data_IF_091246596739
#
_entry.id   IF_091246596739
#
_cell.length_a   1.000
_cell.length_b   1.000
_cell.length_c   1.000
_cell.angle_alpha   90.00
_cell.angle_beta   90.00
_cell.angle_gamma   90.00
#
_symmetry.space_group_name_H-M   'P 1'
#
loop_
_entity.id
_entity.type
_entity.pdbx_description
1 polymer ?
#
# COMPACT_ATOMS: atom_id res chain seq x y z
N UNK A 1 -13.39 -25.66 5.77
CA UNK A 1 -12.02 -24.79 7.11
C UNK A 1 -10.92 -24.02 6.20
N UNK A 2 -11.07 -22.70 6.51
CA UNK A 2 -9.97 -22.13 5.69
C UNK A 2 -8.62 -22.80 5.91
N UNK A 3 -8.09 -23.43 5.15
CA UNK A 3 -6.51 -23.43 5.35
C UNK A 3 -5.78 -22.28 5.53
N UNK A 4 -4.99 -22.22 6.40
CA UNK A 4 -4.16 -20.89 6.28
C UNK A 4 -3.33 -21.02 4.91
N UNK A 5 -2.67 -22.19 4.46
CA UNK A 5 -1.90 -22.37 3.32
C UNK A 5 -2.44 -21.65 2.01
N UNK A 6 -3.78 -22.04 2.26
CA UNK A 6 -4.30 -21.56 0.75
C UNK A 6 -4.94 -20.35 1.27
N UNK A 7 -5.66 -20.06 1.98
CA UNK A 7 -5.18 -18.15 2.20
C UNK A 7 -3.91 -17.41 1.60
N UNK A 8 -2.84 -17.56 2.83
CA UNK A 8 -1.57 -17.01 1.92
C UNK A 8 -1.37 -17.51 0.90
N UNK A 9 -1.13 -18.21 -0.14
CA UNK A 9 -1.45 -18.67 -1.34
C UNK A 9 -2.21 -17.64 -2.39
N UNK A 10 -3.42 -17.48 -2.17
CA UNK A 10 -4.40 -16.35 -2.80
C UNK A 10 -4.16 -15.17 -2.48
N UNK A 11 -4.10 -14.55 -1.15
CA UNK A 11 -3.32 -13.55 -1.23
C UNK A 11 -2.21 -13.04 -2.00
N UNK A 12 -0.93 -14.13 -2.02
CA UNK A 12 -0.05 -13.95 -2.62
C UNK A 12 -0.21 -13.98 -4.79
N UNK A 13 -1.03 -14.73 -4.60
CA UNK A 13 -1.46 -14.27 -6.32
C UNK A 13 -2.44 -13.21 -6.82
N UNK A 14 -3.37 -12.60 -5.36
CA UNK A 14 -3.92 -11.30 -5.40
C UNK A 14 -3.24 -9.71 -6.21
N UNK A 15 -1.65 -10.37 -4.58
CA UNK A 15 -0.75 -9.33 -5.24
C UNK A 15 0.11 -9.16 -6.42
N UNK A 16 -0.51 -9.91 -7.14
CA UNK A 16 0.35 -9.89 -8.84
C UNK A 16 -0.05 -8.76 -9.37
N UNK A 17 -1.53 -9.08 -9.31
CA UNK A 17 -2.41 -7.82 -9.88
C UNK A 17 -1.80 -6.44 -9.77
N UNK A 18 -1.19 -5.97 -8.31
CA UNK A 18 -0.78 -4.84 -8.05
C UNK A 18 0.59 -4.05 -8.51
N UNK A 19 0.79 -2.81 -8.38
CA UNK A 19 1.97 -1.97 -8.51
C UNK A 19 3.07 -2.47 -8.49
N UNK A 20 4.11 -2.24 -8.91
CA UNK A 20 5.63 -3.40 -8.48
C UNK A 20 5.89 -2.71 -6.97
N UNK A 21 5.89 -1.37 -6.72
CA UNK A 21 6.24 -0.92 -5.20
C UNK A 21 4.87 -1.10 -4.50
N UNK A 22 4.39 -1.56 -4.32
CA UNK A 22 2.79 -1.59 -3.27
C UNK A 22 3.15 -3.30 -3.59
N UNK A 23 3.16 -4.18 -4.25
CA UNK A 23 3.09 -5.54 -4.16
C UNK A 23 4.72 -6.43 -3.71
N UNK A 24 5.92 -5.43 -3.86
CA UNK A 24 6.84 -5.85 -3.03
C UNK A 24 6.67 -5.53 -1.80
N UNK A 25 6.54 -4.90 -0.96
CA UNK A 25 5.75 -3.93 0.45
C UNK A 25 5.40 -4.97 1.23
N UNK A 26 3.71 -5.15 0.46
CA UNK A 26 3.08 -6.19 0.73
C UNK A 26 3.65 -7.67 0.95
N UNK A 27 4.08 -8.45 -0.09
CA UNK A 27 5.12 -9.39 -0.30
C UNK A 27 5.61 -9.51 0.96
N UNK A 28 6.38 -8.79 1.49
CA UNK A 28 7.17 -8.99 2.82
C UNK A 28 6.45 -8.84 3.84
N UNK A 29 5.29 -7.91 3.90
CA UNK A 29 4.94 -8.21 4.72
C UNK A 29 3.85 -9.46 5.22
N UNK A 30 3.26 -9.49 4.12
CA UNK A 30 2.45 -10.92 4.09
C UNK A 30 3.09 -12.54 4.97
N UNK A 31 4.26 -12.55 4.33
CA UNK A 31 5.34 -13.22 4.83
C UNK A 31 6.03 -13.38 6.18
N UNK A 32 6.13 -12.26 6.83
CA UNK A 32 6.27 -12.16 8.24
C UNK A 32 5.47 -12.36 8.81
N UNK A 33 4.22 -12.20 8.45
CA UNK A 33 2.84 -12.00 9.85
C UNK A 33 2.32 -13.30 9.47
N UNK A 34 2.16 -14.43 8.18
CA UNK A 34 1.97 -15.73 8.47
C UNK A 34 3.03 -16.57 9.24
N UNK A 35 4.55 -16.15 8.59
CA UNK A 35 5.47 -16.62 9.60
C UNK A 35 5.39 -16.98 11.34
N UNK A 36 5.13 -15.61 11.85
CA UNK A 36 5.11 -15.19 13.25
C UNK A 36 3.64 -15.76 13.50
N UNK A 37 3.00 -16.33 12.98
CA UNK A 37 1.53 -16.66 13.57
C UNK A 37 1.92 -18.24 13.24
N UNK A 38 2.36 -19.02 12.24
CA UNK A 38 2.57 -20.29 11.78
C UNK A 38 2.47 -21.47 13.27
N UNK A 39 3.31 -20.97 14.70
CA UNK A 39 3.01 -21.75 15.98
C UNK A 39 2.23 -21.14 16.82
N UNK A 40 1.27 -20.47 16.40
CA UNK A 40 0.06 -19.98 17.69
C UNK A 40 -0.67 -21.08 17.44
N UNK A 41 -1.26 -21.55 18.24
CA UNK A 41 -2.51 -22.89 18.68
C UNK A 41 -3.38 -22.35 19.36
N UNK A 42 -3.29 -20.76 20.10
CA UNK A 42 -4.53 -20.44 20.67
C UNK A 42 -5.69 -19.91 19.85
N UNK A 43 -6.63 -20.28 19.76
CA UNK A 43 -7.64 -19.83 18.79
C UNK A 43 -8.28 -18.51 19.14
N UNK A 44 -8.15 -17.88 20.12
CA UNK A 44 -8.36 -16.67 20.12
C UNK A 44 -7.56 -15.55 19.25
N UNK A 45 -6.19 -16.20 19.23
CA UNK A 45 -5.57 -15.05 18.27
C UNK A 45 -5.73 -15.96 16.59
N UNK A 46 -5.72 -16.84 16.44
CA UNK A 46 -6.23 -17.46 15.05
C UNK A 46 -7.32 -17.17 14.58
N UNK A 47 -8.49 -16.64 15.17
CA UNK A 47 -9.97 -16.76 14.78
C UNK A 47 -9.57 -15.18 14.14
N UNK A 48 -9.36 -13.84 14.88
CA UNK A 48 -9.17 -13.26 14.85
C UNK A 48 -8.13 -12.78 13.09
N UNK A 49 -7.01 -13.39 13.20
CA UNK A 49 -6.22 -13.08 12.31
C UNK A 49 -6.83 -14.00 10.85
N UNK A 50 -7.54 -15.13 10.84
CA UNK A 50 -8.25 -16.06 9.66
C UNK A 50 -9.14 -14.70 9.19
N UNK A 51 -10.16 -13.46 9.98
CA UNK A 51 -10.79 -13.14 9.82
C UNK A 51 -10.62 -12.09 9.30
N UNK A 52 -9.20 -11.20 9.86
CA UNK A 52 -8.84 -9.65 9.29
C UNK A 52 -8.20 -9.94 7.95
N UNK A 53 -7.30 -11.33 7.86
CA UNK A 53 -6.74 -11.94 6.04
C UNK A 53 -7.91 -12.22 5.01
N UNK A 54 -9.16 -12.67 5.89
CA UNK A 54 -9.82 -12.87 4.83
C UNK A 54 -10.69 -11.83 4.32
N UNK A 55 -11.34 -10.91 5.04
CA UNK A 55 -11.36 -9.36 4.98
C UNK A 55 -10.39 -8.85 4.05
N UNK A 56 -8.61 -8.92 4.31
CA UNK A 56 -8.12 -8.29 3.28
C UNK A 56 -8.13 -9.13 2.05
N UNK A 57 -7.89 -10.07 1.53
CA UNK A 57 -8.24 -10.62 0.73
C UNK A 57 -9.07 -10.10 -0.11
N UNK A 58 -10.50 -10.14 -0.08
CA UNK A 58 -11.62 -10.08 -0.35
C UNK A 58 -11.92 -8.65 -0.90
N UNK A 59 -11.03 -7.44 -0.50
CA UNK A 59 -10.81 -6.16 -0.11
C UNK A 59 -9.66 -6.01 -1.15
N UNK A 60 -8.77 -7.16 -1.31
CA UNK A 60 -7.51 -6.77 -2.54
C UNK A 60 -8.17 -7.55 -3.71
N UNK A 61 -9.29 -8.37 -3.75
CA UNK A 61 -9.81 -8.59 -5.04
C UNK A 61 -11.07 -7.67 -5.27
N UNK A 62 -12.03 -6.67 -4.82
CA UNK A 62 -12.59 -5.83 -5.57
C UNK A 62 -11.41 -4.94 -6.11
N UNK A 63 -10.62 -4.72 -5.60
CA UNK A 63 -9.58 -3.58 -6.09
C UNK A 63 -8.90 -3.93 -7.64
N UNK A 64 -8.66 -5.43 -7.39
CA UNK A 64 -8.04 -6.01 -8.57
C UNK A 64 -8.63 -6.73 -9.57
N UNK A 65 -10.21 -7.00 -9.14
CA UNK A 65 -10.87 -7.94 -10.09
C UNK A 65 -11.82 -6.90 -11.00
N UNK A 66 -11.71 -6.07 -10.75
CA UNK A 66 -12.39 -5.48 -12.43
C UNK A 66 -11.66 -5.43 -13.60
N UNK A 67 -11.89 -6.65 -14.02
CA UNK A 67 -10.42 -7.39 -15.41
C UNK A 67 -10.20 -6.06 -16.30
N UNK A 68 -10.96 -4.97 -15.84
CA UNK A 68 -10.76 -4.12 -17.15
C UNK A 68 -10.14 -2.32 -16.83
N UNK A 69 -9.42 -2.46 -15.42
CA UNK A 69 -8.76 -1.57 -15.12
C UNK A 69 -7.31 -1.65 -15.16
N UNK A 70 -7.13 -2.67 -16.35
CA UNK A 70 -5.69 -2.64 -16.34
C UNK A 70 -4.63 -1.39 -17.78
N UNK A 71 -5.10 -0.47 -17.06
CA UNK A 71 -4.44 0.57 -17.58
C UNK A 71 -4.08 1.84 -17.27
N UNK A 72 -2.73 2.12 -16.67
CA UNK A 72 -2.27 3.64 -16.46
C UNK A 72 -3.23 3.88 -15.33
N UNK A 73 -2.90 4.36 -13.60
CA UNK A 73 -2.64 5.30 -13.22
C UNK A 73 -3.38 5.63 -12.52
N UNK A 74 -4.94 4.86 -12.53
CA UNK A 74 -6.12 5.28 -11.84
C UNK A 74 -6.72 3.91 -10.66
N UNK A 75 -6.56 2.90 -10.63
CA UNK A 75 -6.78 1.79 -9.97
C UNK A 75 -6.46 2.50 -8.36
N UNK A 76 -7.33 3.01 -7.65
CA UNK A 76 -7.69 3.75 -6.30
C UNK A 76 -7.24 2.46 -5.26
N UNK A 77 -5.84 1.91 -5.05
CA UNK A 77 -5.32 0.96 -4.10
C UNK A 77 -5.48 1.68 -2.62
N UNK A 78 -5.94 0.61 -2.13
CA UNK A 78 -6.15 0.91 -0.49
C UNK A 78 -7.36 1.88 0.16
N UNK A 79 -8.18 2.02 1.18
CA UNK A 79 -8.86 2.49 1.86
C UNK A 79 -8.51 3.69 2.49
N UNK A 80 -9.86 4.66 2.64
CA UNK A 80 -9.19 5.55 3.50
C UNK A 80 -9.49 5.55 4.92
N UNK A 81 -8.62 5.78 5.82
CA UNK A 81 -8.79 5.27 7.20
C UNK A 81 -9.63 6.08 7.55
N UNK A 82 -10.55 4.92 8.84
CA UNK A 82 -11.66 5.80 9.55
C UNK A 82 -11.56 6.04 10.71
N UNK A 83 -12.21 7.73 10.05
CA UNK A 83 -11.79 8.58 11.44
C UNK A 83 -12.08 8.07 13.13
N UNK A 84 -12.53 6.99 13.25
CA UNK A 84 -12.92 6.57 14.77
C UNK A 84 -11.54 5.89 14.98
N UNK A 85 -10.75 5.33 14.18
CA UNK A 85 -9.36 4.54 14.46
C UNK A 85 -8.10 5.70 14.46
N UNK A 86 -8.53 7.06 13.58
CA UNK A 86 -7.24 7.64 14.12
C UNK A 86 -7.67 8.72 15.53
N UNK A 87 -8.61 8.50 16.12
CA UNK A 87 -8.84 8.90 17.34
C UNK A 87 -8.38 8.35 18.21
N UNK A 88 -8.51 6.75 17.94
CA UNK A 88 -7.64 5.63 18.74
C UNK A 88 -6.41 5.40 18.78
N UNK A 89 -5.34 6.35 17.76
CA UNK A 89 -4.35 5.97 17.98
C UNK A 89 -3.44 6.82 18.92
N UNK A 90 -2.56 6.36 19.34
CA UNK A 90 -1.04 6.77 19.73
C UNK A 90 -0.61 8.18 19.85
N UNK A 91 -0.53 8.84 20.40
CA UNK A 91 0.31 9.98 20.32
C UNK A 91 1.50 10.13 19.15
N UNK A 92 2.14 9.11 19.69
CA UNK A 92 3.84 8.62 18.75
C UNK A 92 3.26 7.85 17.52
N UNK A 93 2.50 7.57 17.54
CA UNK A 93 1.74 6.23 16.07
C UNK A 93 1.11 7.42 15.37
N UNK A 94 0.28 8.55 15.56
CA UNK A 94 -0.07 9.43 14.99
C UNK A 94 0.93 10.71 14.70
N UNK A 95 2.20 10.62 15.07
CA UNK A 95 3.57 11.49 14.68
C UNK A 95 3.87 11.17 13.24
N UNK A 96 4.46 9.69 13.81
CA UNK A 96 4.53 8.55 12.67
C UNK A 96 4.27 8.79 11.69
N UNK A 97 2.74 8.25 11.10
CA UNK A 97 2.06 8.63 10.16
C UNK A 97 2.12 10.26 9.56
N UNK A 98 1.91 11.32 10.80
CA UNK A 98 1.86 12.83 9.77
C UNK A 98 3.37 12.90 9.15
N UNK A 99 4.40 12.24 10.12
CA UNK A 99 5.84 12.24 8.86
C UNK A 99 5.95 11.82 7.76
N UNK A 100 5.26 10.40 7.68
CA UNK A 100 5.06 10.12 6.31
C UNK A 100 4.56 10.66 5.64
N UNK A 101 3.38 10.63 5.86
CA UNK A 101 2.74 12.08 5.17
C UNK A 101 2.83 12.80 4.21
N UNK A 102 3.94 14.01 5.43
CA UNK A 102 4.37 14.60 4.79
C UNK A 102 5.88 14.66 4.12
N UNK A 103 6.78 13.25 4.32
CA UNK A 103 7.71 12.79 3.60
C UNK A 103 7.03 12.40 2.10
N UNK A 104 6.11 11.95 1.94
CA UNK A 104 5.19 11.62 0.69
C UNK A 104 4.99 12.61 0.17
N UNK A 105 4.42 13.80 0.51
CA UNK A 105 3.94 15.15 -0.49
C UNK A 105 5.20 15.80 -0.98
N UNK A 106 6.41 15.96 0.07
CA UNK A 106 7.34 16.08 -0.37
C UNK A 106 8.40 16.25 -1.61
N UNK A 107 7.83 14.68 -1.96
CA UNK A 107 8.66 13.70 -2.79
C UNK A 107 8.08 14.38 -4.02
N UNK A 108 6.75 14.56 -4.26
CA UNK A 108 6.27 15.18 -5.51
C UNK A 108 6.97 16.62 -6.17
N UNK A 109 7.43 17.51 -4.70
CA UNK A 109 7.44 18.82 -5.79
C UNK A 109 9.29 18.71 -5.46
N UNK A 110 10.12 17.88 -5.61
CA UNK A 110 11.32 18.41 -5.91
C UNK A 110 11.98 17.35 -7.67
N UNK A 111 10.71 17.25 -8.43
CA UNK A 111 11.42 16.78 -9.59
C UNK A 111 11.05 17.91 -10.46
N UNK A 112 10.71 19.31 -10.58
CA UNK A 112 10.18 20.32 -11.24
C UNK A 112 11.70 21.27 -11.70
N UNK A 113 12.56 20.92 -10.79
CA UNK A 113 13.50 22.45 -10.61
C UNK A 113 14.67 22.19 -11.15
N UNK A 114 15.05 21.47 -12.44
CA UNK A 114 16.07 21.28 -13.18
C UNK A 114 16.61 21.58 -14.63
N UNK A 115 15.80 22.81 -14.87
CA UNK A 115 15.28 22.57 -16.55
C UNK A 115 15.14 24.14 -16.94
N UNK A 116 16.01 25.62 -16.49
CA UNK A 116 15.91 26.80 -17.34
C UNK A 116 17.23 27.35 -17.33
N UNK A 117 18.33 26.69 -17.39
CA UNK A 117 19.92 27.99 -17.30
C UNK A 117 20.07 27.52 -18.94
N UNK A 118 19.86 28.20 -20.16
CA UNK A 118 20.73 28.84 -21.02
C UNK A 118 19.60 28.72 -22.48
N UNK A 119 20.06 30.31 -22.85
CA UNK A 119 19.45 31.02 -24.13
C UNK A 119 19.45 32.16 -24.07
N UNK A 120 20.06 32.87 -23.39
CA UNK A 120 20.27 34.64 -24.07
C UNK A 120 20.68 34.87 -25.07
N UNK A 121 20.07 34.88 -26.35
CA UNK A 121 20.56 35.41 -27.51
C UNK A 121 20.21 37.05 -27.36
N UNK A 122 21.30 37.63 -27.64
CA UNK A 122 21.18 39.20 -27.69
C UNK A 122 20.41 39.59 -29.47
N UNK A 123 19.85 40.83 -29.35
CA UNK A 123 19.06 40.85 -30.74
C UNK A 123 20.05 41.74 -31.57
N UNK A 124 20.12 41.17 -33.10
CA UNK A 124 20.55 41.97 -34.29
C UNK A 124 20.62 43.53 -34.41
N UNK A 125 21.12 44.33 -34.54
CA UNK A 125 20.98 45.76 -34.65
C UNK A 125 21.51 45.77 -36.36
N UNK A 126 20.65 46.52 -37.37
CA UNK A 126 21.07 46.80 -38.62
C UNK A 126 22.40 47.99 -38.50
#
# INVERSE_FOLDING_TARGET
>A
MNNPVNLYRRILRTHRMLPREIRFVGDQYVKSEFRSHRNITDKKYLIPFFTQWTEYLALLQQQTGDEGATHAGTSRIGKHMDPELIDRLDDDKAEQLLELHRASQNHDTQSNDGAAEQGAVPPKRK
#
